data_IF_435804749152
#
_entry.id   IF_435804749152
#
_cell.length_a   1.000
_cell.length_b   1.000
_cell.length_c   1.000
_cell.angle_alpha   90.00
_cell.angle_beta   90.00
_cell.angle_gamma   90.00
#
_symmetry.space_group_name_H-M   'P 1'
#
loop_
_entity.id
_entity.type
_entity.pdbx_description
1 polymer ?
#
# COMPACT_ATOMS: atom_id res chain seq x y z
N UNK A 1 -8.35 4.09 -7.94
CA UNK A 1 -7.88 3.03 -8.40
C UNK A 1 -6.44 4.17 -7.28
N UNK A 2 -5.49 3.14 -6.15
CA UNK A 2 -4.96 3.62 -5.69
C UNK A 2 -3.70 3.11 -6.20
N UNK A 3 -2.54 4.07 -6.14
CA UNK A 3 -0.53 3.05 -6.52
C UNK A 3 -0.40 2.24 -5.32
N UNK A 4 -0.03 1.37 -5.94
CA UNK A 4 0.73 0.63 -4.37
C UNK A 4 2.28 1.52 -4.52
N UNK A 5 2.54 1.81 -3.45
CA UNK A 5 3.35 2.74 -2.75
C UNK A 5 5.03 1.91 -3.06
N UNK A 6 4.83 0.65 -3.11
CA UNK A 6 6.13 -0.12 -3.06
C UNK A 6 6.53 -0.50 -4.11
N UNK A 7 5.36 -1.36 -5.27
CA UNK A 7 5.70 -1.47 -6.50
C UNK A 7 5.38 -0.30 -7.69
N UNK A 8 4.94 0.64 -7.30
CA UNK A 8 4.54 1.76 -8.60
C UNK A 8 2.87 1.11 -8.95
N UNK A 9 2.44 -0.14 -9.29
CA UNK A 9 0.90 -1.03 -9.61
C UNK A 9 0.00 -0.35 -9.30
N UNK A 10 -1.04 0.02 -10.37
CA UNK A 10 -2.04 0.07 -9.94
C UNK A 10 -2.79 -0.79 -9.50
N UNK A 11 -3.34 -0.21 -7.91
CA UNK A 11 -4.54 -1.52 -7.48
C UNK A 11 -6.09 -0.74 -7.13
N UNK A 12 -6.50 -1.71 -7.59
CA UNK A 12 -8.14 -1.31 -7.20
C UNK A 12 -8.69 -1.16 -6.17
N UNK A 13 -8.74 -0.34 -5.52
CA UNK A 13 -9.18 -0.16 -3.89
C UNK A 13 -10.85 -1.02 -3.95
N UNK A 14 -11.52 -1.17 -4.44
CA UNK A 14 -12.49 -1.62 -4.28
C UNK A 14 -12.26 -3.46 -3.92
N UNK A 15 -11.47 -3.91 -4.94
CA UNK A 15 -11.11 -5.15 -4.78
C UNK A 15 -9.62 -5.52 -4.60
N UNK A 16 -8.98 -4.37 -3.78
CA UNK A 16 -8.17 -4.75 -2.77
C UNK A 16 -8.25 -5.43 -1.72
N UNK A 17 -7.83 -6.73 -1.70
CA UNK A 17 -7.77 -7.57 -0.09
C UNK A 17 -6.45 -6.75 0.99
N UNK A 18 -5.69 -6.75 0.38
CA UNK A 18 -4.41 -6.09 1.32
C UNK A 18 -4.73 -4.82 1.05
N UNK A 19 -4.68 -3.98 2.24
CA UNK A 19 -4.86 -2.93 2.59
C UNK A 19 -4.00 -2.79 4.02
N UNK A 20 -3.10 -1.46 4.34
CA UNK A 20 -2.85 -1.18 5.71
C UNK A 20 -2.85 0.19 5.61
N UNK A 21 -3.30 0.56 7.02
CA UNK A 21 -3.65 2.28 7.27
C UNK A 21 -2.55 2.43 8.08
N UNK A 22 -1.98 3.89 7.26
CA UNK A 22 -0.81 4.25 7.82
C UNK A 22 -0.77 6.39 8.14
N UNK A 23 -1.00 6.78 9.73
CA UNK A 23 -1.05 7.60 9.94
C UNK A 23 -2.35 8.49 9.06
N UNK A 24 -3.47 8.08 9.16
CA UNK A 24 -4.77 7.59 8.75
C UNK A 24 -5.07 8.09 7.85
N UNK A 25 -4.13 7.79 6.72
CA UNK A 25 -3.84 7.22 5.17
C UNK A 25 -4.51 5.45 4.78
N UNK A 26 -5.38 5.68 4.42
CA UNK A 26 -5.69 4.19 4.03
C UNK A 26 -4.66 3.60 2.60
N UNK A 27 -3.94 2.29 2.22
CA UNK A 27 -2.59 2.35 1.93
C UNK A 27 -3.07 0.77 1.06
N UNK A 28 -2.94 0.71 -0.17
CA UNK A 28 -3.61 -0.85 -0.74
C UNK A 28 -2.57 -1.44 -1.78
N UNK A 29 -2.51 -2.41 -1.47
CA UNK A 29 -1.18 -2.88 -2.28
C UNK A 29 -1.87 -3.77 -2.97
N UNK A 30 -0.93 -4.47 -4.52
CA UNK A 30 -1.30 -5.14 -5.45
C UNK A 30 -1.03 -6.70 -4.66
N UNK A 31 0.16 -6.88 -3.52
CA UNK A 31 -0.59 -8.52 -2.62
C UNK A 31 0.02 -8.23 -2.10
N UNK A 32 0.33 -9.28 -1.34
CA UNK A 32 0.70 -9.15 0.82
C UNK A 32 2.28 -8.80 0.94
N UNK A 33 2.87 -8.95 -0.29
CA UNK A 33 4.12 -8.97 -0.29
C UNK A 33 4.78 -7.79 -0.58
N UNK A 34 3.86 -6.55 -1.12
CA UNK A 34 4.09 -5.67 -0.83
C UNK A 34 3.84 -4.70 0.19
N UNK A 35 2.41 -5.45 0.89
CA UNK A 35 2.18 -5.23 1.70
C UNK A 35 2.78 -5.18 2.93
N UNK A 36 3.39 -6.12 3.20
CA UNK A 36 4.77 -6.57 4.15
C UNK A 36 6.04 -5.77 4.03
N UNK A 37 6.39 -5.11 2.79
CA UNK A 37 7.32 -4.19 2.23
C UNK A 37 7.25 -3.19 3.56
N UNK A 38 5.80 -2.56 2.94
CA UNK A 38 5.38 -1.33 3.28
C UNK A 38 5.12 -1.43 5.18
N UNK A 39 4.67 -2.30 5.65
CA UNK A 39 4.57 -2.39 6.62
C UNK A 39 6.20 -2.39 7.82
N UNK A 40 7.31 -2.81 6.81
CA UNK A 40 8.15 -2.96 7.11
C UNK A 40 9.04 -1.50 7.37
N UNK A 41 8.75 -0.74 6.25
CA UNK A 41 9.33 0.44 6.45
C UNK A 41 8.78 1.47 5.82
N UNK A 42 6.93 1.68 6.59
CA UNK A 42 5.81 2.20 5.83
C UNK A 42 6.16 4.03 5.42
N UNK A 43 6.89 4.45 7.04
CA UNK A 43 7.52 5.85 6.20
C UNK A 43 8.57 5.89 5.07
N UNK A 44 8.92 5.30 4.87
CA UNK A 44 10.00 5.28 3.21
C UNK A 44 9.11 5.12 2.24
N UNK A 45 7.39 4.70 2.49
CA UNK A 45 6.74 4.45 1.09
C UNK A 45 5.62 5.42 1.42
N UNK A 46 5.06 5.67 2.71
CA UNK A 46 4.02 6.72 3.35
C UNK A 46 4.25 8.35 2.90
N UNK A 47 5.46 8.92 2.89
CA UNK A 47 5.92 10.06 2.53
C UNK A 47 6.29 10.56 1.13
N UNK A 48 5.42 10.18 0.05
CA UNK A 48 5.26 10.15 -1.07
C UNK A 48 4.41 10.42 -1.94
#
# INVERSE_FOLDING_TARGET
MAKDPVCGMDVDEAKATDKSEYKGKTYYFCSSGCKKTFEANPEKYAEK
#
